data_IF_527704135162
#
_entry.id   IF_527704135162
#
_cell.length_a   1.000
_cell.length_b   1.000
_cell.length_c   1.000
_cell.angle_alpha   90.00
_cell.angle_beta   90.00
_cell.angle_gamma   90.00
#
_symmetry.space_group_name_H-M   'P 1'
#
loop_
_entity.id
_entity.type
_entity.pdbx_description
1 polymer ?
#
# COMPACT_ATOMS: atom_id res chain seq x y z
N UNK A 1 -32.93 -19.82 -6.47
CA UNK A 1 -31.85 -20.53 -5.87
C UNK A 1 -30.43 -20.60 -6.92
N UNK A 2 -30.47 -20.81 -8.56
CA UNK A 2 -29.73 -20.51 -9.29
C UNK A 2 -28.95 -19.01 -9.01
N UNK A 3 -29.51 -18.01 -8.50
CA UNK A 3 -29.36 -16.68 -8.81
C UNK A 3 -28.15 -16.40 -7.59
N UNK A 4 -28.52 -16.74 -6.35
CA UNK A 4 -27.37 -16.92 -5.38
C UNK A 4 -26.35 -18.00 -5.60
N UNK A 5 -26.37 -18.83 -6.02
CA UNK A 5 -25.19 -19.49 -6.36
C UNK A 5 -24.11 -19.15 -7.27
N UNK A 6 -24.84 -18.31 -8.46
CA UNK A 6 -24.09 -17.58 -8.87
C UNK A 6 -23.46 -16.52 -8.61
N UNK A 7 -24.33 -15.53 -7.69
CA UNK A 7 -23.30 -14.48 -6.74
C UNK A 7 -22.43 -15.03 -5.99
N UNK A 8 -22.50 -15.71 -5.14
CA UNK A 8 -21.50 -17.10 -4.72
C UNK A 8 -20.71 -16.90 -5.76
N UNK A 9 -20.44 -18.01 -6.35
CA UNK A 9 -19.54 -18.12 -7.40
C UNK A 9 -18.44 -16.95 -7.65
N UNK A 10 -19.02 -15.97 -8.04
CA UNK A 10 -18.72 -14.38 -8.60
C UNK A 10 -18.12 -13.44 -7.11
N UNK A 11 -18.19 -14.13 -5.92
CA UNK A 11 -17.70 -12.84 -4.61
C UNK A 11 -16.35 -14.02 -4.21
N UNK A 12 -16.79 -15.47 -4.47
CA UNK A 12 -15.30 -15.88 -4.82
C UNK A 12 -14.44 -16.12 -5.57
N UNK A 13 -14.79 -15.57 -7.08
CA UNK A 13 -14.17 -15.54 -8.07
C UNK A 13 -12.96 -14.26 -7.33
N UNK A 14 -13.84 -13.11 -7.10
CA UNK A 14 -13.31 -11.92 -6.66
C UNK A 14 -11.88 -11.69 -5.83
N UNK A 15 -12.86 -12.61 -4.23
CA UNK A 15 -11.93 -12.78 -3.30
C UNK A 15 -10.91 -13.31 -3.68
N UNK A 16 -10.31 -14.61 -4.29
CA UNK A 16 -9.08 -15.24 -5.39
C UNK A 16 -8.64 -14.07 -5.59
N UNK A 17 -9.05 -13.46 -7.09
CA UNK A 17 -8.38 -12.35 -7.34
C UNK A 17 -7.71 -11.02 -6.93
N UNK A 18 -8.31 -10.65 -5.51
CA UNK A 18 -8.20 -9.30 -4.45
C UNK A 18 -6.78 -10.22 -3.64
N UNK A 19 -6.86 -11.69 -3.59
CA UNK A 19 -6.28 -12.47 -2.87
C UNK A 19 -4.64 -12.42 -3.60
N UNK A 20 -4.67 -12.78 -4.56
CA UNK A 20 -3.31 -12.85 -5.66
C UNK A 20 -2.91 -11.30 -6.15
N UNK A 21 -3.57 -10.48 -6.21
CA UNK A 21 -3.20 -8.98 -6.15
C UNK A 21 -2.55 -8.21 -5.20
N UNK A 22 -3.11 -8.97 -3.64
CA UNK A 22 -2.57 -8.54 -3.03
C UNK A 22 -0.86 -8.73 -3.27
N UNK A 23 -1.10 -10.14 -3.01
CA UNK A 23 0.41 -10.49 -3.09
C UNK A 23 1.53 -10.17 -4.20
N UNK A 24 0.82 -9.85 -5.04
CA UNK A 24 1.67 -8.85 -6.21
C UNK A 24 2.19 -7.24 -5.64
N UNK A 25 1.42 -6.94 -4.69
CA UNK A 25 1.51 -5.62 -4.53
C UNK A 25 2.32 -5.42 -3.08
N UNK A 26 2.46 -6.95 -2.19
CA UNK A 26 3.57 -6.60 -1.62
C UNK A 26 5.03 -6.94 -2.19
N UNK A 27 5.30 -8.01 -2.68
CA UNK A 27 6.44 -7.86 -3.67
C UNK A 27 6.46 -6.28 -4.27
N UNK A 28 5.66 -5.81 -5.03
CA UNK A 28 5.60 -4.34 -5.72
C UNK A 28 6.29 -3.29 -4.39
N UNK A 29 5.65 -3.50 -3.29
CA UNK A 29 6.35 -2.49 -1.84
C UNK A 29 7.39 -2.79 -1.86
N UNK A 30 7.86 -3.83 -1.63
CA UNK A 30 9.14 -4.86 -1.21
C UNK A 30 10.50 -4.41 -2.12
N UNK A 31 10.28 -3.80 -3.55
CA UNK A 31 10.87 -3.10 -4.49
C UNK A 31 11.23 -2.06 -4.88
N UNK A 32 9.85 -1.36 -4.40
CA UNK A 32 9.86 0.12 -3.88
C UNK A 32 10.77 0.98 -2.61
N UNK A 33 10.92 -0.34 -1.85
CA UNK A 33 11.60 0.32 -0.59
C UNK A 33 12.79 -0.22 -0.94
N UNK A 34 13.18 -0.94 -1.93
CA UNK A 34 14.42 -1.43 -1.77
C UNK A 34 15.34 -0.32 -2.28
N UNK A 35 14.40 0.05 -3.68
CA UNK A 35 15.17 1.43 -4.06
C UNK A 35 15.13 2.61 -3.56
N UNK A 36 14.06 3.03 -2.61
CA UNK A 36 14.23 4.01 -1.47
C UNK A 36 15.47 3.87 -0.64
N UNK A 37 15.63 2.48 0.11
CA UNK A 37 17.06 2.95 0.89
C UNK A 37 18.30 2.85 0.31
N UNK A 38 18.53 2.47 -1.29
CA UNK A 38 19.62 2.61 -2.35
C UNK A 38 19.41 3.97 -2.32
N UNK A 39 18.72 4.52 -3.03
CA UNK A 39 18.73 6.06 -3.08
C UNK A 39 19.87 7.19 -2.23
N UNK A 40 18.94 6.58 -1.24
CA UNK A 40 18.99 7.68 0.25
C UNK A 40 20.25 7.53 0.51
N UNK A 41 21.36 6.20 -0.04
CA UNK A 41 22.31 5.54 0.54
C UNK A 41 23.57 5.96 -0.34
N UNK A 42 22.63 6.62 -1.55
CA UNK A 42 23.74 7.60 -2.67
C UNK A 42 23.47 8.92 -2.06
N UNK A 43 22.51 9.37 -2.44
CA UNK A 43 22.18 10.77 -1.89
C UNK A 43 23.17 10.91 -0.54
N UNK A 44 23.00 10.61 0.89
CA UNK A 44 23.80 10.62 2.03
C UNK A 44 25.19 10.26 1.72
N UNK A 45 25.73 9.29 0.60
CA UNK A 45 27.33 9.37 0.72
C UNK A 45 27.61 10.55 -0.64
N UNK A 46 26.87 11.39 -1.07
CA UNK A 46 27.56 12.13 -2.19
C UNK A 46 27.24 13.57 -2.09
N UNK A 47 26.04 13.76 -1.29
CA UNK A 47 25.73 15.43 -0.81
C UNK A 47 25.69 15.68 0.79
N UNK A 48 26.58 14.67 1.89
CA UNK A 48 26.38 14.71 2.97
C UNK A 48 25.56 14.78 3.66
N UNK A 49 25.65 14.47 5.21
CA UNK A 49 24.41 14.46 5.96
C UNK A 49 23.29 15.79 6.29
N UNK A 50 23.95 16.84 5.68
CA UNK A 50 23.15 18.66 5.67
C UNK A 50 21.64 18.00 5.11
N UNK A 51 21.22 16.90 4.43
CA UNK A 51 19.86 16.80 3.86
C UNK A 51 18.83 16.01 4.96
N UNK A 52 19.36 15.43 6.08
CA UNK A 52 18.91 15.14 7.06
C UNK A 52 17.36 15.58 7.56
N UNK A 53 17.16 17.07 7.96
CA UNK A 53 15.79 17.15 7.75
C UNK A 53 14.97 17.61 6.64
N UNK A 54 15.31 17.19 5.43
CA UNK A 54 14.22 16.68 4.41
C UNK A 54 13.96 15.47 4.48
N UNK A 55 14.81 14.06 5.22
CA UNK A 55 14.22 12.81 5.28
C UNK A 55 13.76 12.61 6.25
N UNK A 56 12.70 13.71 6.87
CA UNK A 56 12.14 12.90 7.95
C UNK A 56 10.74 12.53 7.53
N UNK A 57 10.49 12.95 7.02
CA UNK A 57 9.09 12.96 5.75
C UNK A 57 9.21 11.23 5.06
N UNK A 58 10.30 11.55 4.89
CA UNK A 58 10.36 10.35 3.70
C UNK A 58 10.63 8.98 4.88
N UNK A 59 11.78 9.45 5.97
CA UNK A 59 11.66 7.92 7.06
C UNK A 59 10.13 7.57 7.34
N UNK A 60 9.74 8.62 8.15
CA UNK A 60 8.19 8.43 8.31
C UNK A 60 7.51 8.07 7.37
N UNK A 61 7.21 8.17 6.13
CA UNK A 61 6.69 7.47 4.69
C UNK A 61 7.63 5.88 4.75
N UNK A 62 8.44 5.72 5.07
CA UNK A 62 8.94 4.35 4.34
C UNK A 62 8.41 3.78 6.01
N UNK A 63 8.41 3.79 7.10
CA UNK A 63 8.41 3.46 8.11
C UNK A 63 6.95 2.77 7.93
N UNK A 64 5.82 3.52 7.70
CA UNK A 64 4.58 3.48 7.35
C UNK A 64 4.17 2.38 6.04
N UNK A 65 4.91 2.59 4.88
CA UNK A 65 5.03 1.65 3.77
C UNK A 65 5.53 0.39 4.38
N UNK A 66 6.74 -0.19 5.28
CA UNK A 66 6.61 -1.53 5.60
C UNK A 66 5.67 -2.20 6.78
N UNK A 67 4.63 -0.62 7.52
CA UNK A 67 4.04 -1.60 8.22
C UNK A 67 2.85 -1.95 7.54
N UNK A 68 2.69 -0.67 6.11
CA UNK A 68 1.71 -0.97 5.41
C UNK A 68 1.77 -2.83 4.63
N UNK A 69 3.09 -3.02 4.49
CA UNK A 69 3.16 -4.31 3.71
C UNK A 69 3.40 -5.41 4.42
N UNK A 70 3.64 -5.19 5.46
CA UNK A 70 3.63 -6.21 6.99
C UNK A 70 2.36 -6.85 7.00
N UNK A 71 1.20 -5.47 7.05
CA UNK A 71 0.07 -5.57 7.29
C UNK A 71 -1.05 -6.30 5.46
N UNK A 72 -0.34 -5.86 5.11
CA UNK A 72 -0.78 -6.59 3.65
C UNK A 72 -0.85 -8.00 3.78
N UNK A 73 0.70 -8.56 3.90
CA UNK A 73 0.94 -9.76 4.84
C UNK A 73 0.00 -10.35 5.67
N UNK A 74 -0.16 -10.05 6.60
CA UNK A 74 -1.71 -10.75 7.87
C UNK A 74 -2.52 -10.70 7.00
N UNK A 75 -3.07 -9.93 6.37
CA UNK A 75 -4.30 -9.76 5.73
C UNK A 75 -4.38 -10.93 4.83
N UNK A 76 -3.36 -11.36 4.15
CA UNK A 76 -3.31 -12.62 3.14
C UNK A 76 -3.33 -13.77 3.90
N UNK A 77 -2.53 -14.37 5.37
CA UNK A 77 -2.00 -15.38 5.49
C UNK A 77 -3.04 -15.57 6.46
N UNK A 78 -3.73 -14.66 7.38
CA UNK A 78 -4.77 -14.81 8.52
C UNK A 78 -6.15 -15.10 8.12
N UNK A 79 -7.29 -15.37 8.90
CA UNK A 79 -8.52 -15.38 8.64
C UNK A 79 -9.16 -13.80 8.72
N UNK A 80 -10.31 -13.80 7.85
CA UNK A 80 -10.92 -12.82 7.78
C UNK A 80 -11.39 -11.92 8.99
N UNK A 81 -10.28 -10.92 9.53
CA UNK A 81 -10.44 -10.22 10.98
C UNK A 81 -10.77 -8.79 10.43
N UNK A 82 -11.82 -7.99 11.10
CA UNK A 82 -12.28 -7.12 10.70
C UNK A 82 -11.49 -6.01 11.14
N UNK A 83 -10.95 -6.23 12.51
CA UNK A 83 -9.88 -5.06 12.90
C UNK A 83 -8.46 -4.75 12.06
N UNK A 84 -8.06 -5.86 11.54
CA UNK A 84 -6.81 -6.10 10.76
C UNK A 84 -7.49 -5.08 9.32
N UNK A 85 -8.46 -5.60 8.71
CA UNK A 85 -8.86 -4.57 7.79
C UNK A 85 -8.93 -2.95 8.03
N UNK A 86 -9.37 -2.58 8.98
CA UNK A 86 -9.42 -1.33 9.48
C UNK A 86 -8.15 -1.12 9.97
N UNK A 87 -7.25 -1.41 10.24
CA UNK A 87 -5.87 -1.54 10.75
C UNK A 87 -4.69 -0.87 9.16
N UNK A 88 -5.18 -2.41 8.07
CA UNK A 88 -4.25 -1.88 7.26
C UNK A 88 -4.94 -0.57 6.10
N UNK A 89 -6.20 -0.67 6.14
CA UNK A 89 -6.85 0.90 5.57
C UNK A 89 -6.22 2.24 6.11
N UNK A 90 -6.86 2.20 7.42
CA UNK A 90 -6.02 3.72 8.09
C UNK A 90 -4.56 3.92 8.01
N UNK A 91 -3.52 2.83 8.05
CA UNK A 91 -2.04 2.58 7.58
C UNK A 91 -1.47 2.91 6.23
N UNK A 92 -2.71 2.55 5.19
CA UNK A 92 -2.46 2.71 3.82
C UNK A 92 -2.73 4.14 3.31
N UNK A 93 -3.89 4.82 4.28
CA UNK A 93 -3.93 6.18 4.07
C UNK A 93 -2.60 6.82 4.19
N UNK A 94 -2.57 6.36 5.86
CA UNK A 94 -1.40 7.49 5.96
C UNK A 94 -0.22 7.34 5.41
N UNK A 95 0.09 6.05 4.92
CA UNK A 95 1.10 6.04 4.44
C UNK A 95 1.03 6.86 2.97
N UNK A 96 0.27 6.61 2.69
CA UNK A 96 -0.14 7.39 0.92
C UNK A 96 0.20 8.72 1.32
N UNK A 97 -0.51 9.31 2.04
CA UNK A 97 -0.49 10.99 2.22
C UNK A 97 1.16 11.38 2.41
N UNK A 98 1.76 10.46 3.42
CA UNK A 98 3.08 11.39 3.88
C UNK A 98 4.07 10.90 2.98
N UNK A 99 3.93 9.36 2.26
CA UNK A 99 4.47 9.67 0.50
C UNK A 99 4.35 10.27 -0.35
N UNK A 100 3.43 11.05 -0.50
CA UNK A 100 2.71 11.98 -1.24
C UNK A 100 3.55 13.51 -1.16
N UNK A 101 3.29 13.85 0.63
CA UNK A 101 4.46 15.01 0.58
C UNK A 101 5.86 14.56 0.48
N UNK A 102 6.54 13.73 1.08
CA UNK A 102 7.93 13.34 0.62
C UNK A 102 8.26 12.88 -1.08
N UNK A 103 7.00 12.61 -1.53
CA UNK A 103 7.03 12.56 -3.17
C UNK A 103 7.26 14.26 -3.71
N UNK A 104 6.27 15.51 -2.98
CA UNK A 104 6.49 16.40 -3.49
C UNK A 104 7.73 17.28 -3.36
N UNK A 105 8.20 16.89 -1.90
CA UNK A 105 9.68 17.23 -1.62
C UNK A 105 10.31 17.36 -2.48
N UNK A 106 10.61 15.96 -2.95
CA UNK A 106 12.08 15.27 -4.09
C UNK A 106 11.35 15.93 -5.58
N UNK A 107 10.01 15.89 -5.52
CA UNK A 107 10.17 16.31 -7.07
C UNK A 107 10.81 17.90 -7.22
N UNK A 108 10.70 19.41 -6.19
CA UNK A 108 11.53 20.14 -6.51
C UNK A 108 12.84 19.93 -6.68
N UNK A 109 13.04 18.71 -6.50
CA UNK A 109 14.71 18.40 -6.51
C UNK A 109 14.94 18.15 -7.40
N UNK A 110 14.57 17.29 -8.20
CA UNK A 110 14.93 16.84 -9.64
C UNK A 110 13.68 17.84 -10.52
N UNK A 111 13.33 19.19 -10.70
CA UNK A 111 12.93 19.87 -11.18
C UNK A 111 13.96 21.08 -11.12
N UNK A 112 14.68 21.29 -10.04
CA UNK A 112 16.12 22.04 -9.98
C UNK A 112 17.20 21.00 -11.02
N UNK A 113 17.27 19.63 -10.96
CA UNK A 113 17.95 18.95 -11.68
C UNK A 113 17.68 19.05 -13.41
N UNK A 114 16.52 18.92 -13.52
CA UNK A 114 15.88 18.92 -15.33
C UNK A 114 16.56 20.52 -15.69
N UNK A 115 16.16 21.58 -14.49
CA UNK A 115 16.50 23.29 -15.48
C UNK A 115 17.87 23.57 -15.16
N UNK A 116 19.11 22.34 -14.99
CA UNK A 116 20.76 22.92 -14.33
C UNK A 116 20.49 23.67 -13.17
N UNK A 117 19.82 23.88 -12.50
CA UNK A 117 20.06 24.59 -11.58
C UNK A 117 20.45 23.71 -10.10
N UNK A 118 20.75 22.48 -9.93
CA UNK A 118 21.02 21.96 -8.70
C UNK A 118 22.48 22.16 -8.59
N UNK A 119 22.80 22.10 -7.04
CA UNK A 119 24.64 21.92 -6.64
C UNK A 119 24.93 21.33 -7.34
N UNK A 120 26.35 21.38 -7.50
CA UNK A 120 27.59 20.28 -8.12
C UNK A 120 27.48 18.79 -7.49
N UNK A 121 26.55 19.04 -6.31
CA UNK A 121 27.16 17.80 -5.63
C UNK A 121 25.77 17.04 -5.86
N UNK A 122 24.85 17.52 -5.74
CA UNK A 122 23.78 17.01 -6.09
C UNK A 122 23.44 15.02 -7.07
N UNK A 123 23.65 14.81 -6.52
CA UNK A 123 22.76 13.61 -7.50
C UNK A 123 21.56 13.13 -7.99
N UNK A 124 21.27 14.05 -8.86
CA UNK A 124 20.04 14.10 -10.00
C UNK A 124 19.47 12.43 -10.45
N UNK A 125 20.12 11.66 -10.78
CA UNK A 125 19.86 9.96 -11.22
C UNK A 125 18.72 9.72 -9.96
N UNK A 126 19.65 9.62 -8.47
CA UNK A 126 19.41 9.14 -7.21
C UNK A 126 17.78 9.82 -7.28
N UNK A 127 17.73 11.07 -7.01
CA UNK A 127 16.24 12.21 -7.18
C UNK A 127 15.45 11.47 -7.81
N UNK A 128 15.76 10.98 -9.15
CA UNK A 128 14.64 10.46 -10.17
C UNK A 128 14.22 9.33 -10.18
N UNK A 129 15.43 8.20 -9.14
CA UNK A 129 14.78 7.27 -9.12
C UNK A 129 14.28 6.93 -8.03
N UNK A 130 14.56 7.53 -6.52
CA UNK A 130 13.41 7.85 -5.26
C UNK A 130 11.83 8.11 -5.83
N UNK A 131 12.02 9.31 -6.48
CA UNK A 131 10.58 9.89 -7.29
C UNK A 131 10.04 8.35 -7.96
N UNK A 132 10.74 7.81 -8.59
CA UNK A 132 9.96 6.64 -9.27
C UNK A 132 9.40 5.75 -8.32
N UNK A 133 10.05 5.61 -7.20
CA UNK A 133 10.12 4.68 -5.98
C UNK A 133 8.75 4.67 -5.11
N UNK A 134 8.93 6.49 -4.95
CA UNK A 134 7.38 7.62 -4.44
C UNK A 134 6.09 6.88 -4.90
N UNK A 135 5.97 7.25 -6.47
CA UNK A 135 5.14 7.10 -7.29
C UNK A 135 4.58 5.98 -7.28
N UNK A 136 5.35 4.56 -7.39
CA UNK A 136 5.29 3.15 -6.99
C UNK A 136 4.53 2.91 -5.55
N UNK A 137 5.06 3.36 -4.80
CA UNK A 137 4.24 3.16 -3.28
C UNK A 137 2.69 4.09 -3.27
N UNK A 138 3.18 5.16 -3.48
CA UNK A 138 1.40 5.78 -4.07
C UNK A 138 0.43 4.86 -4.65
N UNK A 139 1.02 4.33 -5.79
CA UNK A 139 0.04 3.45 -6.44
C UNK A 139 -0.46 2.36 -5.97
N UNK A 140 0.58 1.89 -5.19
CA UNK A 140 0.36 0.33 -4.41
C UNK A 140 -0.44 0.87 -3.04
N UNK A 141 -0.31 1.74 -2.57
CA UNK A 141 -0.95 2.12 -1.37
C UNK A 141 -2.63 2.54 -1.62
N UNK A 142 -2.60 2.94 -2.95
CA UNK A 142 -4.28 3.73 -2.92
C UNK A 142 -5.12 1.98 -3.95
N UNK A 143 -3.90 1.27 -4.33
CA UNK A 143 -5.04 -0.40 -4.54
C UNK A 143 -4.87 -1.04 -3.35
N UNK A 144 -4.25 -0.72 -2.17
CA UNK A 144 -4.25 -1.55 -0.75
C UNK A 144 -6.07 -0.80 -0.18
N UNK A 145 -5.48 0.52 -0.09
CA UNK A 145 -6.90 0.86 0.32
C UNK A 145 -8.65 0.35 -0.70
N UNK A 146 -7.99 0.28 -1.86
CA UNK A 146 -9.31 0.12 -2.71
C UNK A 146 -9.55 -1.38 -2.63
N UNK A 147 -8.48 -2.00 -2.62
CA UNK A 147 -8.65 -3.96 -2.21
C UNK A 147 -9.64 -4.03 -0.92
N UNK A 148 -9.12 -3.29 0.13
CA UNK A 148 -9.04 -3.49 1.92
C UNK A 148 -10.80 -3.03 1.90
N UNK A 149 -10.84 -2.06 1.02
CA UNK A 149 -12.55 -1.36 1.24
C UNK A 149 -13.56 -2.59 0.73
N UNK A 150 -13.31 -3.18 -0.43
CA UNK A 150 -13.88 -4.21 -1.03
C UNK A 150 -14.40 -5.48 -0.05
N UNK A 151 -13.01 -5.63 0.98
CA UNK A 151 -12.94 -6.73 1.90
C UNK A 151 -14.13 -6.48 2.90
N UNK A 152 -13.88 -5.05 3.35
CA UNK A 152 -14.83 -4.82 4.33
C UNK A 152 -16.23 -4.76 4.07
N UNK A 153 -16.16 -4.72 2.77
CA UNK A 153 -17.93 -4.12 2.55
C UNK A 153 -18.27 -5.60 2.20
N UNK A 154 -17.68 -6.75 1.64
CA UNK A 154 -17.67 -8.18 1.32
C UNK A 154 -17.93 -8.68 2.97
N UNK A 155 -17.19 -8.20 3.60
CA UNK A 155 -17.66 -9.11 4.92
C UNK A 155 -18.55 -8.54 5.53
N UNK A 156 -19.17 -7.54 6.02
CA UNK A 156 -20.15 -6.58 6.43
C UNK A 156 -21.64 -7.39 5.47
N UNK A 157 -21.59 -7.46 4.34
CA UNK A 157 -22.43 -8.08 3.54
C UNK A 157 -22.63 -9.73 3.91
N UNK A 158 -21.61 -10.60 3.90
CA UNK A 158 -22.00 -11.78 4.61
C UNK A 158 -21.95 -11.59 5.62
N UNK A 159 -21.92 -11.03 6.97
CA UNK A 159 -22.28 -11.23 8.47
C UNK A 159 -24.02 -10.57 8.60
N UNK A 160 -24.10 -9.37 7.95
CA UNK A 160 -25.53 -9.45 7.36
C UNK A 160 -26.60 -10.77 6.81
N UNK A 161 -25.92 -11.40 6.12
CA UNK A 161 -26.71 -11.95 5.16
C UNK A 161 -26.77 -13.55 6.40
N UNK A 162 -25.81 -13.59 7.21
CA UNK A 162 -25.69 -14.71 7.64
C UNK A 162 -26.67 -14.43 9.20
N UNK A 163 -26.58 -13.18 9.62
CA UNK A 163 -27.25 -12.59 10.46
C UNK A 163 -29.14 -13.35 9.99
N UNK A 164 -29.31 -12.87 9.08
CA UNK A 164 -30.62 -12.94 8.23
C UNK A 164 -30.93 -14.24 8.19
N UNK A 165 -29.99 -15.13 7.87
CA UNK A 165 -29.97 -17.05 7.29
C UNK A 165 -30.14 -17.21 9.27
N UNK A 166 -29.31 -16.91 9.83
CA UNK A 166 -29.39 -17.26 11.52
C UNK A 166 -30.83 -17.41 12.19
N UNK A 167 -31.27 -16.46 11.62
CA UNK A 167 -33.03 -16.34 11.92
C UNK A 167 -33.88 -16.83 11.41
N UNK A 168 -33.79 -17.55 10.31
CA UNK A 168 -34.66 -18.52 8.91
C UNK A 168 -34.45 -19.73 9.17
N UNK A 169 -33.70 -20.49 10.41
CA UNK A 169 -33.73 -22.04 10.31
C UNK A 169 -32.58 -23.06 9.63
N UNK A 170 -31.41 -23.58 10.01
CA UNK A 170 -30.29 -23.97 9.74
C UNK A 170 -30.26 -24.26 8.07
N UNK A 171 -28.87 -23.95 7.88
CA UNK A 171 -27.75 -24.78 7.27
C UNK A 171 -26.87 -24.08 6.91
N UNK A 172 -25.73 -25.03 7.68
CA UNK A 172 -24.34 -25.20 7.13
C UNK A 172 -23.72 -23.87 6.57
N UNK A 173 -22.60 -23.52 7.68
CA UNK A 173 -21.03 -23.03 7.63
C UNK A 173 -20.63 -23.59 6.52
N UNK A 174 -20.20 -22.72 5.39
CA UNK A 174 -19.29 -22.83 3.95
C UNK A 174 -18.30 -22.14 5.18
N UNK A 175 -17.19 -23.53 4.77
CA UNK A 175 -15.53 -22.78 4.75
C UNK A 175 -14.74 -21.24 3.95
#
# INVERSE_FOLDING_TARGET
>A
MQTVIQQIHQANLKAVLLSRINLFFIIFNCVAMLILIVTWSVSIAKEGGGVLARYAACIISFILLAVATFLSAMVHRKQPQLLLYYAHEAISILALILTAISMGTNDVVVDLCNTKRALSNTQCGSHTAELLAQIMACISMGFNYASTQQRIVNFIDKGILDGIRGRSGGMTQLP
#
